data_IF_443208606696
#
_entry.id   IF_443208606696
#
_cell.length_a   1.000
_cell.length_b   1.000
_cell.length_c   1.000
_cell.angle_alpha   90.00
_cell.angle_beta   90.00
_cell.angle_gamma   90.00
#
_symmetry.space_group_name_H-M   'P 1'
#
loop_
_entity.id
_entity.type
_entity.pdbx_description
1 polymer ?
#
# COMPACT_ATOMS: atom_id res chain seq x y z
N UNK A 1 3.08 -6.70 11.28
CA UNK A 1 2.15 -7.79 10.95
C UNK A 1 0.50 -7.95 11.58
N UNK A 2 -0.52 -7.96 11.52
CA UNK A 2 -1.44 -7.90 11.95
C UNK A 2 -1.84 -8.65 13.18
N UNK A 3 -1.14 -9.97 13.49
CA UNK A 3 -1.02 -10.37 14.53
C UNK A 3 -0.12 -10.08 15.40
N UNK A 4 0.39 -9.23 15.76
CA UNK A 4 1.33 -8.26 16.31
C UNK A 4 0.29 -7.10 16.82
N UNK A 5 -0.78 -6.61 16.27
CA UNK A 5 -1.42 -5.61 16.50
C UNK A 5 -2.36 -6.30 17.26
N UNK A 6 -2.56 -7.66 16.85
CA UNK A 6 -3.90 -8.50 17.70
C UNK A 6 -3.72 -8.72 18.80
N UNK A 7 -2.19 -9.21 19.34
CA UNK A 7 -1.59 -9.46 20.69
C UNK A 7 -1.24 -8.04 21.41
N UNK A 8 -0.83 -7.22 20.77
CA UNK A 8 -1.03 -5.68 21.42
C UNK A 8 -1.73 -5.06 21.57
N UNK A 9 -2.99 -5.01 21.14
CA UNK A 9 -4.63 -4.83 21.19
C UNK A 9 -5.51 -5.14 22.47
N UNK A 10 -4.96 -6.48 22.88
CA UNK A 10 -5.13 -7.27 24.06
C UNK A 10 -4.75 -6.99 25.12
N UNK A 11 -3.09 -6.92 25.10
CA UNK A 11 -2.30 -6.24 26.15
C UNK A 11 -2.91 -4.90 26.23
N UNK A 12 -2.61 -3.57 25.37
CA UNK A 12 -3.30 -2.24 25.63
C UNK A 12 -4.90 -1.90 25.87
N UNK A 13 -5.29 -2.91 25.67
CA UNK A 13 -7.02 -2.78 25.96
C UNK A 13 -7.45 -1.64 24.92
N UNK A 14 -7.03 -2.08 23.47
CA UNK A 14 -7.39 -0.86 22.51
C UNK A 14 -8.90 -1.01 22.17
N UNK A 15 -9.52 -0.15 22.22
CA UNK A 15 -10.59 0.35 21.74
C UNK A 15 -11.12 -0.38 20.48
N UNK A 16 -12.60 -1.59 19.81
CA UNK A 16 -12.42 -1.90 18.53
C UNK A 16 -11.94 -1.17 17.10
N UNK A 17 -12.49 0.28 17.54
CA UNK A 17 -12.41 1.22 16.61
C UNK A 17 -10.75 1.53 16.02
N UNK A 18 -10.18 1.96 17.08
CA UNK A 18 -8.28 2.50 16.92
C UNK A 18 -7.77 0.83 16.44
N UNK A 19 -8.77 -0.39 17.38
CA UNK A 19 -8.03 -1.65 16.60
C UNK A 19 -7.75 -1.69 14.74
N UNK A 20 -8.64 -1.56 14.78
CA UNK A 20 -9.28 -1.29 12.85
C UNK A 20 -8.33 -0.15 12.58
N UNK A 21 -8.06 0.75 12.79
CA UNK A 21 -7.15 1.98 12.28
C UNK A 21 -5.56 1.03 12.55
N UNK A 22 -5.06 0.39 13.61
CA UNK A 22 -3.87 -0.07 13.64
C UNK A 22 -4.17 -1.32 12.78
N UNK A 23 -4.75 -2.01 12.42
CA UNK A 23 -4.31 -3.16 11.63
C UNK A 23 -4.43 -2.64 10.14
N UNK A 24 -5.11 -1.49 9.48
CA UNK A 24 -5.19 -0.87 7.85
C UNK A 24 -3.78 -0.18 8.41
N UNK A 25 -3.20 0.20 9.01
CA UNK A 25 -1.94 0.85 9.03
C UNK A 25 -0.51 -0.16 9.15
N UNK A 26 -0.99 -1.37 9.36
CA UNK A 26 -0.23 -2.33 9.50
C UNK A 26 -0.61 -3.23 8.46
N UNK A 27 -0.99 -3.30 7.88
CA UNK A 27 -1.40 -3.72 6.23
C UNK A 27 -0.17 -2.55 5.17
N UNK A 28 -0.71 -1.50 5.63
CA UNK A 28 0.28 -0.37 4.30
C UNK A 28 1.71 -0.73 4.96
N UNK A 29 2.09 -0.70 6.11
CA UNK A 29 3.12 -0.89 6.89
C UNK A 29 4.28 -2.42 5.97
N UNK A 30 3.27 -2.81 5.99
CA UNK A 30 4.04 -3.93 5.29
C UNK A 30 4.37 -4.24 4.00
N UNK A 31 3.62 -3.82 3.39
CA UNK A 31 3.77 -3.37 1.91
C UNK A 31 4.94 -2.55 1.87
N UNK A 32 4.68 -1.31 2.08
CA UNK A 32 5.73 -0.38 2.09
C UNK A 32 7.39 -0.64 2.96
N UNK A 33 7.19 -1.58 3.76
CA UNK A 33 8.76 -2.18 3.94
C UNK A 33 9.14 -2.71 3.24
N UNK A 34 8.27 -4.08 2.80
CA UNK A 34 8.65 -5.29 1.62
C UNK A 34 9.19 -4.22 0.86
N UNK A 35 8.50 -3.46 -0.28
CA UNK A 35 8.39 -3.08 -1.24
C UNK A 35 9.39 -1.92 -1.28
N UNK A 36 9.76 -0.70 -0.69
CA UNK A 36 10.51 0.25 -0.56
C UNK A 36 9.18 1.38 -1.14
N UNK A 37 7.82 1.39 -0.99
CA UNK A 37 7.23 2.17 -2.04
C UNK A 37 5.99 3.05 -0.44
N UNK A 38 6.25 3.56 -0.08
CA UNK A 38 5.44 4.15 0.94
C UNK A 38 4.21 4.90 0.41
N UNK A 39 4.17 5.46 -0.95
CA UNK A 39 2.68 6.12 -0.64
C UNK A 39 1.86 5.05 -1.60
N UNK A 40 2.56 4.04 -2.33
CA UNK A 40 1.86 2.81 -2.72
C UNK A 40 1.19 1.77 -1.69
N UNK A 41 2.15 1.31 -0.89
CA UNK A 41 1.74 0.87 0.75
C UNK A 41 0.75 1.58 1.30
N UNK A 42 0.31 2.80 1.90
CA UNK A 42 0.06 3.65 2.18
C UNK A 42 -1.86 3.80 1.16
N UNK A 43 -1.91 3.83 0.96
CA UNK A 43 -2.73 3.69 -0.22
C UNK A 43 -3.89 2.23 -0.31
N UNK A 44 -2.73 1.21 -0.45
CA UNK A 44 -2.98 -0.38 -0.78
C UNK A 44 -3.58 -0.66 0.43
N UNK A 45 -2.93 -0.35 1.82
CA UNK A 45 -3.53 -0.20 3.41
C UNK A 45 -4.60 0.01 3.34
N UNK A 46 -5.79 1.34 2.80
CA UNK A 46 -6.32 1.79 2.76
C UNK A 46 -7.67 1.49 2.19
N UNK A 47 -7.26 1.13 0.70
CA UNK A 47 -8.15 0.75 -0.32
C UNK A 47 -8.10 -0.63 0.10
N UNK A 48 -7.13 -1.68 0.58
CA UNK A 48 -7.77 -2.94 0.83
C UNK A 48 -8.85 -3.62 1.56
N UNK A 49 -8.97 -2.75 2.69
CA UNK A 49 -9.54 -2.48 4.00
C UNK A 49 -10.94 -2.16 3.61
N UNK A 50 -10.72 -1.39 3.20
CA UNK A 50 -12.21 -0.32 2.39
C UNK A 50 -13.01 -1.05 1.17
N UNK A 51 -13.48 -2.07 1.72
CA UNK A 51 -14.86 -2.79 0.69
C UNK A 51 -15.95 -1.26 0.74
N UNK A 52 -15.92 -0.65 -0.30
CA UNK A 52 -16.27 0.75 -0.66
C UNK A 52 -16.94 1.76 0.61
N UNK A 53 -16.13 1.86 1.35
CA UNK A 53 -16.17 2.92 2.69
C UNK A 53 -14.82 3.06 3.14
N UNK A 54 -14.17 4.43 2.75
CA UNK A 54 -12.39 5.18 3.34
C UNK A 54 -12.85 5.32 4.61
N UNK A 55 -11.96 4.54 5.75
CA UNK A 55 -12.34 5.34 6.89
C UNK A 55 -10.75 6.77 6.97
N UNK A 56 -11.18 8.00 6.67
CA UNK A 56 -10.44 8.91 6.97
C UNK A 56 -9.74 8.55 8.14
N UNK A 57 -10.14 8.30 9.65
CA UNK A 57 -9.61 8.49 10.61
C UNK A 57 -7.99 7.70 10.60
N UNK A 58 -8.15 6.81 9.67
CA UNK A 58 -6.99 5.98 9.26
C UNK A 58 -5.66 6.33 8.63
N UNK A 59 -5.91 7.42 7.73
CA UNK A 59 -5.05 8.01 6.19
C UNK A 59 -4.02 8.37 7.04
N UNK A 60 -4.23 9.24 8.33
CA UNK A 60 -3.11 9.74 8.82
C UNK A 60 -1.69 8.71 9.57
N UNK A 61 -2.55 7.63 10.36
CA UNK A 61 -1.75 6.73 10.98
C UNK A 61 -1.28 5.12 9.86
N UNK A 62 -1.87 4.80 8.94
CA UNK A 62 -1.58 4.38 7.54
C UNK A 62 -0.74 5.33 6.83
N UNK A 63 -0.41 6.58 6.74
CA UNK A 63 0.95 6.96 5.89
C UNK A 63 1.93 7.23 6.59
N UNK A 64 1.93 7.41 8.34
CA UNK A 64 3.21 7.44 8.98
C UNK A 64 3.46 6.43 9.21
N UNK A 65 2.92 5.44 9.13
CA UNK A 65 3.51 3.79 9.76
C UNK A 65 3.71 3.36 8.29
N UNK A 66 3.53 3.31 7.07
CA UNK A 66 4.52 3.13 5.87
C UNK A 66 5.31 4.01 5.47
N UNK A 67 5.57 5.44 5.97
CA UNK A 67 7.22 6.18 5.64
C UNK A 67 7.89 5.11 6.89
N UNK A 68 7.92 5.29 8.17
CA UNK A 68 8.29 4.40 8.90
C UNK A 68 8.95 3.44 8.40
N UNK A 69 8.01 2.30 8.21
CA UNK A 69 8.40 1.15 7.81
C UNK A 69 9.04 0.95 6.65
N UNK A 70 9.20 1.56 5.62
CA UNK A 70 9.77 1.86 4.10
C UNK A 70 11.22 2.61 4.69
N UNK A 71 11.84 3.03 6.01
CA UNK A 71 12.69 3.42 6.39
C UNK A 71 13.62 2.89 7.21
N UNK A 72 13.25 1.53 7.56
CA UNK A 72 13.29 0.86 8.32
C UNK A 72 14.42 0.11 7.52
N UNK A 73 14.02 -0.95 6.36
CA UNK A 73 14.92 -1.85 5.56
C UNK A 73 16.75 -0.80 5.53
N UNK A 74 16.55 0.28 4.85
CA UNK A 74 17.51 1.51 4.70
C UNK A 74 18.33 1.25 6.09
N UNK A 75 17.84 1.30 7.49
CA UNK A 75 18.78 1.53 8.79
C UNK A 75 19.79 -0.08 8.57
N UNK A 76 19.49 -1.16 7.99
CA UNK A 76 19.70 -2.67 8.13
C UNK A 76 20.50 -2.45 6.73
N UNK A 77 20.86 -1.38 6.11
CA UNK A 77 22.09 -1.76 4.60
C UNK A 77 21.09 -2.54 3.71
N UNK A 78 19.91 -2.72 3.65
CA UNK A 78 19.05 -3.92 3.04
C UNK A 78 18.25 -2.68 1.70
N UNK A 79 19.38 -2.36 0.56
CA UNK A 79 18.82 -1.74 -0.26
C UNK A 79 18.02 -2.41 -1.34
N UNK A 80 16.69 -1.98 -1.70
CA UNK A 80 15.20 -2.02 -2.01
C UNK A 80 15.92 -1.82 -4.08
N UNK A 81 16.07 -3.10 -4.54
CA UNK A 81 16.28 -2.99 -5.76
C UNK A 81 15.46 -1.93 -6.54
N UNK A 82 14.26 -1.72 -6.31
CA UNK A 82 13.34 -1.11 -7.09
C UNK A 82 12.51 -0.05 -7.06
N UNK A 83 13.97 0.95 -6.04
CA UNK A 83 13.65 2.15 -5.54
C UNK A 83 13.86 3.29 -7.07
N UNK A 84 14.17 2.93 -8.22
CA UNK A 84 14.62 4.21 -9.14
C UNK A 84 14.39 3.95 -10.25
N UNK A 85 13.22 3.11 -11.04
CA UNK A 85 13.02 2.93 -12.30
C UNK A 85 12.90 4.59 -12.62
N UNK A 86 13.71 5.23 -13.13
CA UNK A 86 13.53 6.52 -13.84
C UNK A 86 13.00 6.23 -15.17
N UNK A 87 11.72 6.29 -15.49
CA UNK A 87 11.51 6.66 -17.06
C UNK A 87 11.54 8.07 -17.61
N UNK A 88 12.19 7.35 -18.56
CA UNK A 88 13.11 8.72 -19.62
C UNK A 88 11.81 9.89 -19.90
N UNK A 89 10.97 9.05 -20.84
CA UNK A 89 10.22 9.50 -21.47
C UNK A 89 8.47 8.38 -21.58
N UNK A 90 7.81 10.09 -21.26
CA UNK A 90 6.28 9.44 -21.31
C UNK A 90 5.49 9.33 -22.48
N UNK A 91 5.03 8.56 -23.30
CA UNK A 91 4.10 8.42 -24.06
C UNK A 91 3.09 9.81 -24.22
N UNK A 92 2.83 10.06 -25.45
CA UNK A 92 1.94 11.08 -25.51
C UNK A 92 0.31 10.38 -25.98
N UNK A 93 0.27 11.12 -25.26
CA UNK A 93 -1.41 11.18 -25.35
C UNK A 93 -2.18 11.36 -26.14
N UNK A 94 -2.42 9.95 -27.27
CA UNK A 94 -3.36 10.35 -28.28
C UNK A 94 -4.23 8.94 -28.40
N UNK A 95 -4.90 8.95 -29.69
CA UNK A 95 -6.34 7.62 -29.14
C UNK A 95 -5.40 6.49 -29.52
N UNK A 96 -4.41 6.16 -30.26
CA UNK A 96 -4.10 5.73 -30.24
C UNK A 96 -3.57 5.01 -29.17
N UNK A 97 -2.99 5.25 -28.34
CA UNK A 97 -2.22 5.04 -26.53
C UNK A 97 -3.61 5.10 -26.19
N UNK A 98 -4.23 5.43 -25.70
CA UNK A 98 -5.74 5.10 -25.36
C UNK A 98 -6.43 3.89 -25.18
N UNK A 99 -6.61 3.72 -26.32
CA UNK A 99 -7.29 2.27 -27.24
C UNK A 99 -6.65 1.21 -26.68
N UNK A 100 -5.15 1.09 -26.60
CA UNK A 100 -4.19 0.28 -26.38
C UNK A 100 -4.23 0.33 -24.83
N UNK A 101 -4.17 1.06 -23.96
CA UNK A 101 -4.10 0.77 -22.52
C UNK A 101 -5.58 0.46 -22.16
N UNK A 102 -6.92 1.06 -22.59
CA UNK A 102 -8.18 -0.24 -22.30
C UNK A 102 -8.14 -1.74 -22.91
N UNK A 103 -7.15 -1.81 -23.81
CA UNK A 103 -7.11 -3.13 -24.44
C UNK A 103 -6.06 -3.92 -23.02
N UNK A 104 -5.11 -3.26 -22.71
CA UNK A 104 -4.28 -4.36 -22.09
C UNK A 104 -4.69 -4.06 -20.59
N UNK A 105 -5.83 -3.70 -20.09
CA UNK A 105 -6.30 -3.63 -19.47
C UNK A 105 -7.63 -4.44 -18.72
N UNK A 106 -8.38 -4.74 -20.01
CA UNK A 106 -8.98 -6.16 -20.26
C UNK A 106 -8.99 -6.99 -20.26
N UNK A 107 -7.25 -7.43 -20.94
CA UNK A 107 -6.43 -8.40 -21.33
C UNK A 107 -5.69 -8.87 -19.65
N UNK A 108 -5.24 -7.76 -18.77
CA UNK A 108 -4.98 -8.18 -17.33
C UNK A 108 -5.89 -8.54 -16.63
N UNK A 109 -7.02 -7.77 -16.56
CA UNK A 109 -8.46 -7.69 -15.96
C UNK A 109 -8.84 -9.26 -16.12
N UNK A 110 -8.91 -9.85 -17.61
CA UNK A 110 -9.12 -10.99 -17.59
C UNK A 110 -8.55 -12.38 -17.26
N UNK A 111 -7.06 -11.81 -17.17
CA UNK A 111 -6.07 -12.60 -16.98
C UNK A 111 -5.98 -13.27 -15.06
N UNK A 112 -6.27 -11.99 -14.51
CA UNK A 112 -6.57 -12.04 -13.20
C UNK A 112 -7.94 -12.36 -12.58
N UNK A 113 -8.54 -12.84 -13.57
CA UNK A 113 -9.85 -13.26 -13.23
C UNK A 113 -9.81 -15.09 -13.17
N UNK A 114 -9.01 -15.82 -14.33
CA UNK A 114 -8.89 -17.23 -14.76
C UNK A 114 -7.60 -17.04 -13.25
#
# INVERSE_FOLDING_TARGET
SGALIDHLSHILKISEDNRKICLIASIGAGFAGVFGLPLAGAIYGLEITALGNLRYSAIFPCFVSALIASAIPELFEIVHPHVFYVISEFPAIHFGTLMSLIAAGLIFGLVARF
#
